data_IF_987202557688
#
_entry.id   IF_987202557688
#
_cell.length_a   1.000
_cell.length_b   1.000
_cell.length_c   1.000
_cell.angle_alpha   90.00
_cell.angle_beta   90.00
_cell.angle_gamma   90.00
#
_symmetry.space_group_name_H-M   'P 1'
#
loop_
_entity.id
_entity.type
_entity.pdbx_description
1 polymer ?
#
# COMPACT_ATOMS: atom_id res chain seq x y z
N UNK A 1 10.71 -2.85 1.27
CA UNK A 1 10.01 -2.17 0.96
C UNK A 1 10.00 -0.30 1.16
N UNK A 2 9.49 0.20 0.05
CA UNK A 2 9.76 1.77 0.99
C UNK A 2 8.61 2.16 2.26
N UNK A 3 7.59 1.17 2.59
CA UNK A 3 6.77 1.60 3.53
C UNK A 3 7.66 1.45 5.04
N UNK A 4 8.58 0.27 4.49
CA UNK A 4 8.94 -0.36 5.68
C UNK A 4 10.44 0.39 6.22
N UNK A 5 10.98 1.47 5.26
CA UNK A 5 11.66 2.40 5.04
C UNK A 5 11.39 3.19 6.00
N UNK A 6 9.95 3.66 5.78
CA UNK A 6 8.94 4.80 5.91
C UNK A 6 8.84 4.76 7.86
N UNK A 7 8.30 3.68 8.41
CA UNK A 7 8.20 3.10 9.49
C UNK A 7 9.87 3.53 10.20
N UNK A 8 10.90 3.13 9.64
CA UNK A 8 12.24 3.35 10.08
C UNK A 8 12.58 4.79 10.59
N UNK A 9 12.27 5.79 9.51
CA UNK A 9 12.10 6.92 9.22
C UNK A 9 11.74 7.66 10.67
N UNK A 10 10.20 7.58 10.47
CA UNK A 10 9.60 8.27 11.36
C UNK A 10 10.01 7.55 13.26
N UNK A 11 10.86 6.33 12.90
CA UNK A 11 11.63 6.04 14.36
C UNK A 11 12.60 6.55 14.23
N UNK A 12 12.96 7.23 13.75
CA UNK A 12 14.33 8.13 13.86
C UNK A 12 15.63 7.66 13.07
N UNK A 13 15.46 5.84 12.73
CA UNK A 13 16.31 5.28 12.38
C UNK A 13 16.68 5.24 10.77
N UNK A 14 16.90 6.37 10.27
CA UNK A 14 16.71 6.62 8.50
C UNK A 14 18.34 6.39 8.82
N UNK A 15 19.18 6.63 9.61
CA UNK A 15 20.96 6.10 9.09
C UNK A 15 21.29 4.66 9.68
N UNK A 16 20.36 3.53 10.01
CA UNK A 16 20.27 2.77 10.38
C UNK A 16 20.09 1.86 8.67
N UNK A 17 19.16 2.65 7.73
CA UNK A 17 18.71 1.72 6.42
C UNK A 17 19.80 1.99 5.56
N UNK A 18 20.34 0.51 5.39
CA UNK A 18 21.77 0.41 4.20
C UNK A 18 21.61 -0.04 2.80
N UNK A 19 19.98 -0.51 2.49
CA UNK A 19 19.37 -0.06 1.78
C UNK A 19 17.76 -0.68 1.08
N UNK A 20 17.18 -0.28 0.15
CA UNK A 20 15.84 -0.29 0.17
C UNK A 20 15.47 -0.43 -1.98
N UNK A 21 14.18 -0.84 -1.39
CA UNK A 21 13.80 -1.68 -2.66
C UNK A 21 12.57 -1.17 -2.68
N UNK A 22 11.67 -2.15 -3.88
CA UNK A 22 9.99 -1.43 -4.16
C UNK A 22 9.46 -0.04 -3.53
N UNK A 23 9.81 0.80 -4.42
CA UNK A 23 9.67 2.06 -4.03
C UNK A 23 8.07 2.56 -5.13
N UNK A 24 7.00 2.45 -4.28
CA UNK A 24 5.91 2.78 -5.06
C UNK A 24 5.59 4.51 -5.49
N UNK A 25 6.14 5.69 -4.51
CA UNK A 25 5.73 6.73 -4.55
C UNK A 25 6.41 7.67 -4.18
N UNK A 26 6.38 8.90 -3.75
CA UNK A 26 7.38 10.02 -3.29
C UNK A 26 7.62 9.16 -1.98
N UNK A 27 9.24 10.00 -1.48
CA UNK A 27 9.72 9.99 -0.38
C UNK A 27 8.89 10.76 0.68
N UNK A 28 8.44 10.30 1.58
CA UNK A 28 7.80 11.13 2.78
C UNK A 28 8.33 12.37 3.07
N UNK A 29 7.38 13.42 3.17
CA UNK A 29 8.01 15.23 3.72
C UNK A 29 8.63 15.07 4.71
N UNK A 30 9.89 15.30 4.36
CA UNK A 30 10.84 16.05 5.48
C UNK A 30 11.72 14.73 5.47
N UNK A 31 12.13 13.88 5.19
CA UNK A 31 12.69 12.55 4.87
C UNK A 31 13.93 12.54 3.66
N UNK A 32 13.39 13.41 2.11
CA UNK A 32 13.36 13.42 1.13
C UNK A 32 15.06 13.07 1.22
N UNK A 33 16.15 14.11 2.06
CA UNK A 33 17.59 14.01 2.64
C UNK A 33 18.02 12.91 3.21
N UNK A 34 17.36 12.07 4.07
CA UNK A 34 17.80 11.12 4.08
C UNK A 34 17.76 9.87 4.11
N UNK A 35 16.74 10.09 2.88
CA UNK A 35 16.60 8.82 1.71
C UNK A 35 17.63 9.06 0.31
N UNK A 36 17.95 9.92 0.48
CA UNK A 36 18.81 10.31 -0.61
C UNK A 36 20.35 9.51 -0.53
N UNK A 37 20.51 9.28 0.86
CA UNK A 37 21.49 8.42 1.12
C UNK A 37 21.38 6.86 0.98
N UNK A 38 20.39 6.62 0.83
CA UNK A 38 19.77 5.09 1.05
C UNK A 38 20.07 4.66 -0.73
N UNK A 39 20.55 3.57 -0.43
CA UNK A 39 20.61 3.07 -1.97
C UNK A 39 19.32 2.34 -2.21
N UNK A 40 19.14 2.88 -3.40
CA UNK A 40 18.02 1.94 -4.00
C UNK A 40 18.48 0.82 -5.03
N UNK A 41 18.29 -0.51 -4.58
CA UNK A 41 18.59 -1.61 -5.11
C UNK A 41 18.21 -2.01 -6.07
N UNK A 42 16.94 -1.87 -6.33
CA UNK A 42 16.19 -2.34 -7.42
C UNK A 42 14.29 -1.20 -6.92
N UNK A 43 13.72 -0.98 -8.63
CA UNK A 43 13.08 -0.05 -8.70
C UNK A 43 11.50 -1.09 -8.19
N UNK A 44 11.84 -2.95 -7.96
CA UNK A 44 10.83 -2.99 -7.65
C UNK A 44 12.00 -4.32 -7.16
N UNK A 45 11.48 -5.73 -7.17
CA UNK A 45 12.52 -6.69 -5.96
C UNK A 45 13.94 -6.73 -6.51
N UNK A 46 14.49 -6.72 -5.28
CA UNK A 46 16.31 -6.73 -5.43
C UNK A 46 16.70 -7.99 -6.08
N UNK A 47 17.45 -9.06 -6.61
CA UNK A 47 18.09 -9.78 -5.88
C UNK A 47 18.73 -10.59 -4.67
N UNK A 48 18.74 -11.60 -4.46
CA UNK A 48 19.37 -12.22 -2.84
C UNK A 48 20.84 -11.46 -2.84
N UNK A 49 21.30 -11.60 -4.18
CA UNK A 49 22.62 -11.05 -3.70
C UNK A 49 23.04 -9.34 -3.72
N UNK A 50 22.11 -8.73 -4.39
CA UNK A 50 21.74 -7.65 -4.33
C UNK A 50 21.89 -6.72 -2.50
N UNK A 51 20.89 -7.65 -1.94
CA UNK A 51 20.74 -7.31 -0.37
C UNK A 51 21.56 -8.13 0.34
N UNK A 52 22.08 -9.17 0.25
CA UNK A 52 23.22 -9.69 1.33
C UNK A 52 24.55 -8.67 1.23
N UNK A 53 24.55 -8.40 -0.17
CA UNK A 53 25.72 -7.94 -0.33
C UNK A 53 26.06 -6.32 0.20
N UNK A 54 24.99 -5.75 0.53
CA UNK A 54 25.01 -4.85 2.03
C UNK A 54 25.00 -5.26 3.21
N UNK A 55 24.91 -6.67 3.33
CA UNK A 55 25.35 -7.14 4.52
C UNK A 55 24.84 -6.68 5.89
N UNK A 56 23.21 -6.59 5.70
CA UNK A 56 22.42 -6.25 7.21
C UNK A 56 22.10 -6.93 8.25
N UNK A 57 22.16 -6.26 9.51
CA UNK A 57 21.99 -7.59 10.19
C UNK A 57 20.59 -7.40 10.52
N UNK A 58 19.59 -7.31 9.96
CA UNK A 58 17.66 -7.97 9.60
C UNK A 58 17.85 -7.42 8.59
N UNK A 59 16.72 -7.84 7.59
CA UNK A 59 16.16 -7.61 6.63
C UNK A 59 14.55 -7.68 6.77
N UNK A 60 13.95 -6.17 6.63
CA UNK A 60 12.41 -6.08 6.72
C UNK A 60 11.72 -6.26 5.37
N UNK A 61 10.45 -7.09 5.35
CA UNK A 61 9.90 -6.73 4.13
C UNK A 61 8.71 -6.66 4.26
N UNK A 62 7.69 -6.48 3.60
CA UNK A 62 6.17 -5.93 3.37
C UNK A 62 5.33 -6.70 3.15
N UNK A 63 6.09 -7.62 2.02
CA UNK A 63 5.17 -9.09 1.28
C UNK A 63 6.09 -10.42 1.39
N UNK A 64 5.20 -11.75 1.87
CA UNK A 64 5.79 -12.65 1.82
C UNK A 64 5.94 -13.23 0.74
N UNK A 65 5.31 -12.83 -0.65
CA UNK A 65 5.74 -12.87 -1.77
C UNK A 65 7.17 -12.69 -2.39
N UNK A 66 7.92 -11.46 -1.62
CA UNK A 66 9.38 -11.16 -1.88
C UNK A 66 10.13 -11.76 -1.11
N UNK A 67 9.86 -12.05 -0.08
CA UNK A 67 10.53 -12.81 0.70
C UNK A 67 9.74 -14.08 1.91
N UNK A 68 9.62 -15.14 1.23
CA UNK A 68 8.96 -15.99 1.91
C UNK A 68 9.03 -17.31 1.43
N UNK A 69 7.94 -18.83 1.73
CA UNK A 69 8.37 -20.00 1.08
C UNK A 69 8.74 -20.11 -0.22
N UNK A 70 7.95 -19.26 -1.22
CA UNK A 70 8.51 -18.85 -2.78
C UNK A 70 8.78 -17.67 -2.90
N UNK A 71 9.51 -17.23 -1.90
CA UNK A 71 9.62 -15.39 -2.18
C UNK A 71 10.96 -14.84 -3.61
N UNK A 72 10.29 -14.31 -4.16
CA UNK A 72 11.28 -13.83 -5.36
C UNK A 72 12.44 -13.35 -5.58
N UNK A 73 12.80 -12.94 -4.10
CA UNK A 73 14.25 -11.93 -3.27
C UNK A 73 14.70 -13.27 -2.69
N UNK A 74 13.70 -14.41 -2.34
CA UNK A 74 14.84 -15.27 -1.33
C UNK A 74 13.73 -15.69 -0.27
N UNK A 75 14.03 -16.66 0.03
CA UNK A 75 13.55 -17.49 1.51
C UNK A 75 14.29 -16.62 2.73
N UNK A 76 13.06 -16.88 3.66
CA UNK A 76 13.82 -17.30 5.34
C UNK A 76 14.80 -17.92 4.95
N UNK A 77 14.54 -19.19 5.53
CA UNK A 77 15.60 -20.31 5.65
C UNK A 77 17.27 -19.96 5.00
N UNK A 78 16.98 -19.13 3.10
CA UNK A 78 18.44 -18.69 3.23
C UNK A 78 18.59 -17.70 3.80
N UNK A 79 18.55 -16.80 4.29
CA UNK A 79 18.84 -15.26 5.05
C UNK A 79 19.55 -16.30 6.48
N UNK A 80 18.60 -17.11 7.28
CA UNK A 80 18.49 -17.75 8.02
C UNK A 80 20.49 -18.14 7.96
N UNK A 81 20.22 -18.96 7.16
CA UNK A 81 21.85 -19.77 6.85
C UNK A 81 23.00 -18.90 6.82
N UNK A 82 22.70 -17.53 6.32
CA UNK A 82 23.59 -16.40 6.71
C UNK A 82 23.82 -15.78 7.95
N UNK A 83 22.96 -15.94 9.10
CA UNK A 83 22.37 -15.07 10.00
C UNK A 83 21.75 -14.07 10.18
N UNK A 84 21.26 -13.96 8.83
CA UNK A 84 20.47 -12.53 8.45
C UNK A 84 19.04 -13.25 8.94
N UNK A 85 18.30 -11.96 10.29
CA UNK A 85 16.92 -12.56 10.53
C UNK A 85 16.35 -11.77 9.36
N UNK A 86 14.91 -12.16 9.77
CA UNK A 86 13.32 -11.80 8.62
C UNK A 86 12.51 -11.17 9.55
N UNK A 87 12.12 -9.72 9.31
CA UNK A 87 10.72 -9.89 9.73
C UNK A 87 10.05 -8.93 8.26
N UNK A 88 8.96 -9.59 8.31
CA UNK A 88 7.56 -9.51 8.07
C UNK A 88 6.54 -8.79 8.85
N UNK A 89 5.92 -7.82 7.54
CA UNK A 89 5.05 -6.86 8.58
C UNK A 89 3.74 -7.49 8.99
N UNK A 90 3.46 -7.18 9.66
CA UNK A 90 1.92 -7.84 10.29
C UNK A 90 0.47 -7.69 9.38
N UNK A 91 0.81 -6.23 8.42
CA UNK A 91 -0.25 -6.26 7.52
C UNK A 91 -0.27 -7.24 6.49
N UNK A 92 0.50 -8.25 6.10
CA UNK A 92 0.91 -9.03 5.09
C UNK A 92 0.85 -10.72 5.48
N UNK A 93 0.72 -10.67 6.69
CA UNK A 93 0.52 -11.91 7.19
C UNK A 93 -0.26 -12.19 8.30
N UNK A 94 -0.54 -11.37 8.86
CA UNK A 94 -1.63 -11.60 10.04
C UNK A 94 -3.77 -11.52 9.00
N UNK A 95 -4.03 -12.35 9.66
CA UNK A 95 -5.30 -12.62 8.55
C UNK A 95 -5.09 -12.77 7.44
N UNK A 96 -4.22 -13.18 6.40
CA UNK A 96 -3.85 -13.09 5.38
C UNK A 96 -3.23 -14.79 5.18
N UNK A 97 -3.82 -15.34 4.08
CA UNK A 97 -3.38 -16.38 3.70
C UNK A 97 -2.26 -16.44 1.96
N UNK A 98 -0.92 -16.51 2.57
CA UNK A 98 -0.17 -16.75 1.35
C UNK A 98 0.26 -17.59 0.26
N UNK A 99 -0.53 -18.70 1.10
CA UNK A 99 0.33 -20.51 0.65
C UNK A 99 -0.37 -20.57 -0.94
N UNK A 100 -1.40 -19.68 -1.88
CA UNK A 100 -1.19 -19.63 -2.92
C UNK A 100 -0.45 -19.07 -3.91
N UNK A 101 0.85 -18.80 -3.14
CA UNK A 101 1.63 -17.27 -3.92
C UNK A 101 1.10 -15.71 -4.34
N UNK A 102 1.66 -15.26 -4.80
CA UNK A 102 1.61 -13.84 -5.00
C UNK A 102 1.65 -12.82 -4.18
N UNK A 103 0.07 -12.14 -4.14
CA UNK A 103 -0.61 -11.22 -2.99
C UNK A 103 -0.99 -12.15 -1.93
N UNK A 104 -1.45 -13.19 -2.17
CA UNK A 104 -2.24 -13.73 -1.48
C UNK A 104 -3.86 -13.30 -0.96
N UNK A 105 -4.80 -13.74 -0.28
CA UNK A 105 -5.78 -13.46 0.05
C UNK A 105 -6.16 -13.17 1.45
N UNK A 106 -6.05 -12.17 1.89
CA UNK A 106 -7.02 -11.33 2.96
C UNK A 106 -7.93 -12.13 3.65
N UNK A 107 -8.65 -12.79 4.80
CA UNK A 107 -9.25 -13.72 5.39
C UNK A 107 -9.76 -12.17 6.65
N UNK A 108 -9.11 -11.84 6.87
CA UNK A 108 -9.57 -10.18 8.18
C UNK A 108 -9.21 -9.76 7.47
N UNK A 109 -10.25 -8.39 7.63
CA UNK A 109 -10.01 -6.75 7.09
C UNK A 109 -8.62 -6.33 7.89
N UNK A 110 -7.95 -5.74 6.80
CA UNK A 110 -6.84 -4.75 7.24
C UNK A 110 -7.74 -3.84 8.69
N UNK A 111 -6.53 -3.64 9.06
CA UNK A 111 -6.82 -2.08 10.37
C UNK A 111 -5.60 -1.25 10.99
N UNK A 112 -5.59 -0.32 11.24
CA UNK A 112 -4.44 0.60 11.45
C UNK A 112 -3.87 -0.42 12.52
N UNK A 113 -4.59 -1.34 13.21
CA UNK A 113 -3.71 -1.72 14.26
C UNK A 113 -2.33 -3.07 13.97
N UNK A 114 -2.50 -3.68 12.88
CA UNK A 114 -1.65 -3.90 12.02
C UNK A 114 -0.47 -3.06 11.92
N UNK A 115 -0.33 -1.86 11.33
CA UNK A 115 0.70 -0.92 11.30
C UNK A 115 1.38 -0.31 12.90
N UNK A 116 0.10 -0.24 13.74
CA UNK A 116 0.60 -0.04 15.31
C UNK A 116 1.72 -0.94 15.70
N UNK A 117 1.32 -2.10 15.32
CA UNK A 117 2.39 -3.36 15.79
C UNK A 117 3.18 -3.16 15.25
N UNK A 118 3.44 -3.25 13.63
CA UNK A 118 4.54 -2.88 13.02
C UNK A 118 5.63 -2.09 13.91
N UNK A 119 5.03 -0.95 13.93
CA UNK A 119 5.99 0.12 14.76
C UNK A 119 6.30 -0.38 16.19
N UNK A 120 5.48 -0.52 16.74
CA UNK A 120 5.91 -1.16 17.78
C UNK A 120 6.53 -2.44 18.01
N UNK A 121 6.64 -3.14 17.01
CA UNK A 121 8.24 -4.44 16.93
C UNK A 121 9.12 -4.21 16.00
N UNK A 122 9.06 -3.26 15.60
CA UNK A 122 10.46 -2.29 15.05
C UNK A 122 11.33 -1.51 16.25
N UNK A 123 10.32 -0.83 16.84
CA UNK A 123 10.86 0.02 17.74
C UNK A 123 11.34 -0.87 18.92
N UNK A 124 10.79 -1.83 19.11
CA UNK A 124 10.99 -2.99 20.11
C UNK A 124 12.53 -3.83 19.91
N UNK A 125 13.13 -4.03 18.29
CA UNK A 125 14.03 -4.20 17.84
C UNK A 125 15.27 -3.61 17.39
N UNK A 126 14.88 -1.98 18.21
CA UNK A 126 15.68 -1.42 17.69
C UNK A 126 16.12 -0.27 19.11
N UNK A 127 15.66 -0.74 20.02
CA UNK A 127 15.31 -0.47 21.23
C UNK A 127 14.97 1.00 21.67
N UNK A 128 13.96 1.34 21.31
CA UNK A 128 13.45 2.86 20.85
C UNK A 128 11.40 3.12 21.09
N UNK A 129 11.21 2.29 22.02
CA UNK A 129 10.07 1.30 22.59
C UNK A 129 8.98 3.24 22.67
N UNK A 130 10.22 4.38 23.27
CA UNK A 130 9.32 5.59 23.65
C UNK A 130 8.69 6.34 22.44
N UNK A 131 9.71 6.25 21.40
CA UNK A 131 9.51 6.92 20.10
C UNK A 131 8.76 5.92 19.13
N UNK A 132 8.21 4.45 19.56
CA UNK A 132 7.30 3.77 18.91
C UNK A 132 5.92 4.59 19.22
N UNK A 133 5.84 4.90 20.61
CA UNK A 133 4.41 4.93 20.89
C UNK A 133 4.49 6.84 20.68
N UNK A 134 5.22 7.27 20.88
CA UNK A 134 4.70 8.83 20.23
C UNK A 134 4.16 8.25 18.71
N UNK A 135 5.37 7.88 18.15
CA UNK A 135 4.35 7.90 16.35
C UNK A 135 3.32 6.91 16.55
N UNK A 136 3.01 5.73 16.75
CA UNK A 136 1.58 5.25 16.95
C UNK A 136 0.43 6.46 17.62
N UNK A 137 0.69 7.44 18.67
CA UNK A 137 0.04 8.30 18.93
C UNK A 137 -0.44 9.15 18.32
N UNK A 138 0.57 9.79 17.55
CA UNK A 138 0.50 10.66 16.42
C UNK A 138 -0.68 10.05 15.41
N UNK A 139 -0.24 8.93 14.59
CA UNK A 139 -0.83 8.54 13.71
C UNK A 139 -2.54 8.24 13.98
N UNK A 140 -2.84 7.41 15.40
CA UNK A 140 -3.83 7.55 15.93
C UNK A 140 -5.06 9.21 15.72
N UNK A 141 -4.26 9.86 16.91
CA UNK A 141 -4.56 11.58 16.56
C UNK A 141 -5.02 12.03 15.39
N UNK A 142 -4.39 11.50 14.37
CA UNK A 142 -4.64 11.92 12.98
C UNK A 142 -5.96 11.01 12.29
N UNK A 143 -6.26 10.13 12.50
CA UNK A 143 -7.04 8.82 12.00
C UNK A 143 -8.58 9.45 12.71
N UNK A 144 -8.18 9.61 14.09
CA UNK A 144 -9.27 10.40 15.06
C UNK A 144 -10.09 11.55 13.79
N UNK A 145 -9.09 12.50 13.80
CA UNK A 145 -9.32 13.90 13.48
C UNK A 145 -10.06 13.95 11.77
N UNK A 146 -9.61 12.54 10.89
CA UNK A 146 -9.89 12.71 9.88
C UNK A 146 -11.58 12.36 10.31
N UNK A 147 -11.31 10.97 11.16
CA UNK A 147 -13.26 10.65 11.08
C UNK A 147 -14.09 11.82 11.63
N UNK A 148 -13.74 12.84 12.47
CA UNK A 148 -14.79 13.58 13.30
C UNK A 148 -14.59 14.82 12.12
N UNK A 149 -13.67 14.74 11.21
CA UNK A 149 -14.27 15.82 10.21
C UNK A 149 -15.21 15.38 9.50
N UNK A 150 -15.39 13.97 9.03
CA UNK A 150 -16.73 13.07 7.98
C UNK A 150 -17.40 12.96 8.65
N UNK A 151 -17.42 12.81 10.02
CA UNK A 151 -19.30 12.81 10.93
C UNK A 151 -20.23 13.72 11.19
N UNK A 152 -19.42 15.06 10.32
CA UNK A 152 -19.91 16.13 9.79
C UNK A 152 -20.53 16.25 8.93
N UNK A 153 -20.02 15.74 7.65
CA UNK A 153 -20.34 15.43 6.65
C UNK A 153 -22.36 14.88 6.37
N UNK A 154 -23.23 15.56 6.15
CA UNK A 154 -24.57 14.93 5.53
C UNK A 154 -24.35 14.31 4.16
N UNK A 155 -23.75 13.76 3.95
CA UNK A 155 -23.91 12.57 2.71
C UNK A 155 -23.57 11.22 2.53
N UNK A 156 -24.33 10.50 1.71
CA UNK A 156 -24.37 9.19 1.90
C UNK A 156 -23.34 8.92 0.18
N UNK A 157 -22.02 9.27 0.33
CA UNK A 157 -20.92 9.06 -0.78
C UNK A 157 -20.84 7.58 -0.60
N UNK A 158 -20.55 7.00 -2.17
CA UNK A 158 -19.81 6.55 -2.48
C UNK A 158 -18.79 6.47 -3.00
N UNK A 159 -17.92 5.39 -3.46
CA UNK A 159 -16.60 5.65 -4.22
C UNK A 159 -16.12 4.11 -4.46
N UNK A 160 -15.39 4.43 -5.75
CA UNK A 160 -14.61 3.18 -6.20
C UNK A 160 -13.19 3.69 -6.18
N UNK A 161 -12.38 2.80 -5.81
CA UNK A 161 -10.91 3.04 -5.91
C UNK A 161 -10.24 2.38 -6.38
N UNK A 162 -9.55 3.12 -7.79
CA UNK A 162 -8.44 2.48 -8.62
C UNK A 162 -7.43 2.58 -8.48
N UNK A 163 -6.67 1.12 -8.43
CA UNK A 163 -5.68 0.83 -7.89
C UNK A 163 -4.85 0.94 -9.31
N UNK A 164 -5.14 0.00 -10.47
CA UNK A 164 -3.89 -0.13 -11.50
C UNK A 164 -4.59 -0.95 -12.61
N UNK A 165 -3.90 -0.86 -13.86
CA UNK A 165 -4.49 -2.31 -14.88
C UNK A 165 -3.64 -3.07 -15.36
N UNK A 166 -3.55 -3.94 -15.59
CA UNK A 166 -2.48 -4.68 -16.17
C UNK A 166 -2.37 -4.22 -17.68
N UNK A 167 -3.35 -4.24 -18.20
CA UNK A 167 -3.67 -3.26 -19.77
C UNK A 167 -4.86 -2.18 -19.47
N UNK A 168 -5.10 -1.53 -20.40
CA UNK A 168 -6.10 -0.62 -20.30
C UNK A 168 -7.95 -1.32 -20.88
N UNK A 169 -7.56 -2.13 -22.01
CA UNK A 169 -8.57 -2.94 -22.44
C UNK A 169 -8.96 -4.21 -21.70
N UNK A 170 -8.40 -4.35 -20.39
CA UNK A 170 -9.18 -5.41 -19.84
C UNK A 170 -9.52 -4.75 -18.48
N UNK A 171 -10.02 -5.74 -17.40
CA UNK A 171 -10.41 -5.37 -15.90
C UNK A 171 -10.14 -4.91 -14.97
N UNK A 172 -9.76 -3.19 -14.83
CA UNK A 172 -9.05 -2.88 -13.67
C UNK A 172 -9.09 -3.51 -12.37
N UNK A 173 -8.32 -3.65 -11.33
CA UNK A 173 -7.29 -3.83 -9.89
C UNK A 173 -8.40 -2.97 -9.50
N UNK A 174 -9.21 -3.28 -8.80
CA UNK A 174 -10.39 -1.74 -7.92
C UNK A 174 -10.23 -2.58 -6.31
N UNK A 175 -10.50 -1.85 -4.62
CA UNK A 175 -10.48 -1.88 -4.19
C UNK A 175 -11.54 -2.74 -3.78
N UNK A 176 -11.43 -4.14 -3.28
CA UNK A 176 -12.38 -4.89 -2.10
C UNK A 176 -12.46 -4.16 -0.97
N UNK A 177 -13.05 -4.93 -0.25
CA UNK A 177 -13.37 -4.94 1.75
C UNK A 177 -12.22 -4.33 2.68
N UNK A 178 -11.65 -5.92 2.26
CA UNK A 178 -10.47 -6.01 2.52
C UNK A 178 -9.12 -5.35 3.10
N UNK A 179 -8.98 -5.03 2.34
CA UNK A 179 -7.84 -3.83 2.11
C UNK A 179 -7.41 -2.74 2.52
N UNK A 180 -6.45 -2.60 2.34
CA UNK A 180 -6.20 -0.82 3.07
C UNK A 180 -7.27 0.39 2.40
N UNK A 181 -7.57 0.10 1.63
CA UNK A 181 -8.01 0.88 0.72
C UNK A 181 -9.36 1.26 1.65
N UNK A 182 -10.27 -0.23 1.40
CA UNK A 182 -11.67 -0.92 1.93
C UNK A 182 -11.87 -0.38 3.07
N UNK A 183 -10.69 -0.62 4.56
CA UNK A 183 -10.59 0.01 5.69
C UNK A 183 -11.11 1.73 5.51
N UNK A 184 -10.12 2.71 4.60
CA UNK A 184 -10.15 4.12 4.62
C UNK A 184 -11.67 4.40 4.03
N UNK A 185 -11.88 3.30 3.53
CA UNK A 185 -13.67 4.22 2.95
C UNK A 185 -14.61 4.28 4.07
N UNK A 186 -14.45 2.69 4.70
CA UNK A 186 -14.90 2.73 5.38
C UNK A 186 -14.86 3.60 7.04
N UNK A 187 -13.70 3.45 7.08
CA UNK A 187 -12.85 5.28 7.91
C UNK A 187 -13.54 6.22 7.98
N UNK A 188 -14.21 6.65 6.54
CA UNK A 188 -14.70 7.72 6.24
C UNK A 188 -16.03 7.94 6.04
N UNK A 189 -16.77 6.42 6.46
CA UNK A 189 -18.06 6.35 6.22
C UNK A 189 -18.40 6.36 4.74
N UNK A 190 -17.42 5.88 3.70
CA UNK A 190 -17.96 6.04 2.58
C UNK A 190 -18.43 4.58 1.86
N UNK A 191 -19.51 4.32 1.42
CA UNK A 191 -20.04 3.08 0.81
C UNK A 191 -18.80 3.04 -0.13
N UNK A 192 -18.12 1.38 0.08
CA UNK A 192 -17.51 0.93 -1.50
C UNK A 192 -18.09 0.49 -2.19
N UNK A 193 -18.69 0.46 -3.41
CA UNK A 193 -19.25 0.20 -4.21
C UNK A 193 -18.89 -0.96 -4.87
N UNK A 194 -17.83 -1.60 -4.44
CA UNK A 194 -16.92 -3.04 -4.79
C UNK A 194 -17.55 -4.16 -3.44
N UNK A 195 -18.25 -5.40 -4.05
CA UNK A 195 -19.12 -6.26 -3.06
C UNK A 195 -18.17 -7.12 -2.92
N UNK A 196 -16.66 -7.10 -3.06
CA UNK A 196 -15.46 -7.90 -3.30
C UNK A 196 -14.90 -8.05 -2.05
N UNK A 197 -14.94 -9.25 -1.11
CA UNK A 197 -13.58 -9.45 0.26
C UNK A 197 -12.57 -9.22 -0.26
N UNK A 198 -12.00 -9.56 -1.50
CA UNK A 198 -10.66 -9.46 -2.11
C UNK A 198 -9.81 -8.43 -1.52
N UNK A 199 -8.62 -8.15 -1.57
CA UNK A 199 -7.90 -6.87 -1.37
C UNK A 199 -8.43 -6.39 -2.80
N UNK A 200 -7.90 -6.45 -3.75
CA UNK A 200 -7.68 -5.93 -5.29
C UNK A 200 -8.26 -6.84 -6.47
N UNK A 201 -9.79 -7.13 -6.29
CA UNK A 201 -10.30 -7.89 -7.52
C UNK A 201 -10.47 -6.95 -8.39
N UNK A 202 -10.29 -7.69 -9.95
CA UNK A 202 -10.47 -7.32 -11.11
C UNK A 202 -12.07 -6.73 -11.04
N UNK A 203 -12.65 -5.78 -11.49
CA UNK A 203 -13.94 -5.52 -12.04
C UNK A 203 -14.15 -4.63 -13.52
N UNK A 204 -14.79 -5.16 -14.24
CA UNK A 204 -15.08 -4.41 -15.41
C UNK A 204 -15.44 -3.06 -15.38
N UNK A 205 -15.59 -2.02 -16.38
CA UNK A 205 -15.95 -0.67 -16.24
C UNK A 205 -17.43 -0.73 -16.24
N UNK A 206 -18.04 -1.41 -16.90
CA UNK A 206 -19.55 -1.67 -17.03
C UNK A 206 -20.20 -1.64 -15.89
N UNK A 207 -19.55 -2.85 -15.20
CA UNK A 207 -19.93 -3.12 -13.39
C UNK A 207 -19.76 -2.10 -12.53
N UNK A 208 -18.90 -1.26 -12.98
CA UNK A 208 -18.52 -0.02 -11.72
C UNK A 208 -19.32 0.99 -12.45
N UNK A 209 -19.60 0.87 -13.46
CA UNK A 209 -20.69 2.02 -14.36
C UNK A 209 -22.27 2.11 -13.59
N UNK A 210 -22.58 0.74 -13.90
CA UNK A 210 -23.88 0.33 -12.98
C UNK A 210 -24.47 0.66 -11.17
N UNK A 211 -22.92 0.58 -10.93
CA UNK A 211 -23.17 0.84 -9.70
C UNK A 211 -23.04 2.30 -9.16
N UNK A 212 -22.56 3.06 -10.23
CA UNK A 212 -22.78 4.43 -10.33
C UNK A 212 -21.98 5.68 -9.25
N UNK A 213 -20.90 5.12 -8.87
CA UNK A 213 -20.34 5.68 -7.87
C UNK A 213 -19.77 7.46 -7.88
N UNK A 214 -20.36 7.79 -6.41
CA UNK A 214 -20.31 9.02 -6.45
C UNK A 214 -18.63 9.83 -6.69
N UNK A 215 -17.91 9.22 -6.28
CA UNK A 215 -16.53 9.69 -5.91
C UNK A 215 -15.20 8.32 -6.83
N UNK A 216 -14.73 8.66 -7.63
CA UNK A 216 -13.54 7.55 -7.99
C UNK A 216 -12.17 8.41 -7.38
N UNK A 217 -11.83 7.47 -6.53
CA UNK A 217 -10.44 7.40 -5.90
C UNK A 217 -9.15 6.85 -6.89
N UNK A 218 -8.27 7.61 -7.75
CA UNK A 218 -7.65 7.18 -8.44
C UNK A 218 -6.04 6.68 -8.12
N UNK A 219 -5.65 5.90 -7.64
CA UNK A 219 -3.93 5.69 -7.28
C UNK A 219 -3.35 6.05 -8.38
N UNK A 220 -2.02 7.05 -7.73
CA UNK A 220 -0.87 7.41 -8.41
C UNK A 220 0.44 6.67 -7.87
N UNK A 221 1.57 6.50 -8.87
CA UNK A 221 2.60 5.08 -8.81
C UNK A 221 3.50 6.29 -9.50
N UNK A 222 4.38 6.04 -8.79
CA UNK A 222 5.88 6.44 -9.70
C UNK A 222 6.41 5.48 -10.41
N UNK A 223 6.22 4.13 -9.75
CA UNK A 223 6.86 3.11 -10.77
C UNK A 223 5.79 2.83 -11.70
N UNK A 224 6.35 2.39 -12.59
CA UNK A 224 5.75 2.03 -14.13
C UNK A 224 5.94 0.45 -14.05
N UNK A 225 4.99 -0.50 -13.18
CA UNK A 225 5.24 -1.76 -14.09
C UNK A 225 3.93 -2.23 -14.97
N UNK A 226 2.50 -1.30 -14.50
CA UNK A 226 1.82 -1.62 -15.45
C UNK A 226 1.04 -0.08 -16.19
N UNK A 227 0.64 0.04 -17.19
CA UNK A 227 0.10 1.53 -17.89
C UNK A 227 -0.50 2.11 -17.08
N UNK A 228 -1.49 1.76 -16.41
CA UNK A 228 -2.14 2.75 -15.54
C UNK A 228 -1.93 2.70 -14.52
N UNK A 229 -0.53 2.46 -13.53
CA UNK A 229 0.29 2.96 -12.67
C UNK A 229 0.65 4.85 -12.90
N UNK A 230 0.37 5.17 -14.07
CA UNK A 230 0.39 6.57 -14.60
C UNK A 230 -1.11 7.30 -14.29
N UNK A 231 -0.84 8.33 -13.57
CA UNK A 231 -2.26 9.07 -13.22
C UNK A 231 -2.44 10.08 -14.97
N UNK A 232 -1.62 10.19 -15.53
CA UNK A 232 -2.24 11.12 -17.11
C UNK A 232 -2.68 9.51 -17.87
N UNK A 233 -2.29 8.31 -17.60
CA UNK A 233 -3.16 7.49 -18.49
C UNK A 233 -3.96 6.98 -17.79
N UNK A 234 -4.21 7.08 -16.51
CA UNK A 234 -5.72 6.32 -15.68
C UNK A 234 -7.03 8.28 -16.18
N UNK A 235 -6.27 9.23 -15.89
CA UNK A 235 -7.26 10.60 -16.73
C UNK A 235 -7.87 10.59 -18.15
N UNK A 236 -6.84 9.80 -18.75
CA UNK A 236 -7.21 9.99 -20.66
C UNK A 236 -8.06 8.94 -20.49
N UNK A 237 -7.37 7.75 -20.12
CA UNK A 237 -8.63 6.71 -20.60
C UNK A 237 -10.09 7.12 -19.56
N UNK A 238 -10.07 7.79 -18.43
CA UNK A 238 -11.93 8.64 -17.86
C UNK A 238 -12.35 8.94 -18.86
N UNK A 239 -11.59 9.95 -19.47
CA UNK A 239 -12.25 10.94 -20.45
C UNK A 239 -12.80 10.46 -21.73
N UNK A 240 -12.00 9.44 -22.27
CA UNK A 240 -12.20 8.74 -23.66
C UNK A 240 -12.89 7.34 -23.95
N UNK A 241 -12.93 6.91 -22.34
CA UNK A 241 -13.61 5.27 -22.84
C UNK A 241 -15.02 5.13 -22.76
N UNK A 242 -15.73 4.57 -23.46
CA UNK A 242 -16.92 5.22 -24.11
C UNK A 242 -18.14 4.45 -22.70
N UNK A 243 -17.60 3.89 -21.31
CA UNK A 243 -18.22 3.37 -20.29
C UNK A 243 -17.63 4.39 -19.41
N UNK A 244 -16.55 4.19 -19.22
CA UNK A 244 -15.91 5.45 -18.08
C UNK A 244 -16.46 7.01 -18.16
N UNK A 245 -16.40 7.87 -19.74
CA UNK A 245 -16.49 8.68 -19.70
C UNK A 245 -17.69 9.38 -19.18
N UNK A 246 -18.84 8.88 -19.30
CA UNK A 246 -19.91 8.39 -19.46
C UNK A 246 -20.90 8.88 -17.81
N UNK A 247 -19.97 8.48 -17.25
CA UNK A 247 -20.25 7.88 -16.04
C UNK A 247 -20.20 9.51 -15.25
N UNK A 248 -21.35 9.94 -14.05
CA UNK A 248 -21.59 11.19 -13.39
C UNK A 248 -19.84 11.71 -12.51
N UNK A 249 -19.50 11.02 -12.29
CA UNK A 249 -18.32 10.93 -11.37
C UNK A 249 -17.24 11.59 -12.14
N UNK A 250 -16.90 11.34 -13.50
CA UNK A 250 -16.07 11.73 -13.88
C UNK A 250 -16.57 12.67 -14.84
N UNK A 251 -17.53 13.21 -15.52
CA UNK A 251 -18.40 14.39 -15.88
C UNK A 251 -18.21 15.67 -14.97
N UNK A 252 -18.66 14.97 -13.79
CA UNK A 252 -18.68 16.03 -12.89
C UNK A 252 -17.16 15.99 -12.12
N UNK A 253 -16.37 15.69 -12.10
CA UNK A 253 -14.96 16.06 -11.69
C UNK A 253 -14.87 15.66 -10.53
N UNK A 254 -15.51 14.23 -10.28
CA UNK A 254 -15.55 13.88 -9.01
C UNK A 254 -14.34 12.72 -9.20
N UNK A 255 -13.38 12.74 -9.85
CA UNK A 255 -12.13 12.12 -9.88
C UNK A 255 -10.58 12.77 -8.77
N UNK A 256 -10.27 12.00 -7.62
CA UNK A 256 -9.06 12.59 -7.09
C UNK A 256 -8.15 11.50 -7.18
N UNK A 257 -7.15 12.18 -7.03
CA UNK A 257 -5.54 11.39 -6.74
C UNK A 257 -5.56 11.09 -5.48
N UNK A 258 -4.88 9.89 -5.81
CA UNK A 258 -4.11 9.54 -3.99
C UNK A 258 -2.82 9.08 -4.35
N UNK A 259 -1.72 9.32 -3.80
CA UNK A 259 -0.31 8.42 -3.68
C UNK A 259 -0.51 7.12 -2.83
N UNK A 260 -0.22 6.09 -3.58
CA UNK A 260 -0.48 4.45 -3.40
C UNK A 260 0.86 4.09 -2.48
N UNK A 261 0.94 4.38 -1.19
CA UNK A 261 1.67 4.01 -0.20
C UNK A 261 1.27 2.88 0.77
N UNK A 262 0.29 2.22 0.19
CA UNK A 262 -0.45 1.00 0.58
C UNK A 262 -0.10 -0.29 -0.07
N UNK A 263 0.51 -0.40 -0.03
CA UNK A 263 0.84 -2.41 -0.06
C UNK A 263 1.45 -2.98 0.64
#
# INVERSE_FOLDING_TARGET
GATMSFVLYLLGLADKVVGTALWIGPVLAGYEQANSRVERLADNDPSFEAVVGKRPDLVTTQFQWQIGPEGVVGTPAQFAELGIPVYTSPADCVGKDNSGGGDGVRKTGFTMDLIYQEIRDLAQIFNVQDRGEEVVNDLKKREDAARAKIASANGKLSAVFWFSSAELDIDPYVAGRNGAPGYIMSALGLKNVIESDEEWPTVGWETIAKTNPSVIVAGKMDRRRFPADDIAVKQKFLATDPVASIMPAVKEGHVFETVSYTH
#
